data_IF_468436487438
#
_entry.id   IF_468436487438
#
_cell.length_a   1.000
_cell.length_b   1.000
_cell.length_c   1.000
_cell.angle_alpha   90.00
_cell.angle_beta   90.00
_cell.angle_gamma   90.00
#
_symmetry.space_group_name_H-M   'P 1'
#
loop_
_entity.id
_entity.type
_entity.pdbx_description
1 polymer ?
#
# COMPACT_ATOMS: atom_id res chain seq x y z
N UNK A 1 13.39 -10.57 -9.95
CA UNK A 1 12.06 -10.90 -10.19
C UNK A 1 11.02 -9.75 -11.51
N UNK A 2 11.12 -8.62 -10.68
CA UNK A 2 10.00 -7.34 -11.07
C UNK A 2 10.94 -6.36 -12.35
N UNK A 3 12.18 -6.31 -12.02
CA UNK A 3 12.71 -5.58 -12.47
C UNK A 3 13.03 -6.52 -13.89
N UNK A 4 13.51 -7.56 -13.69
CA UNK A 4 13.98 -8.79 -15.10
C UNK A 4 12.61 -8.50 -16.03
N UNK A 5 10.97 -8.52 -15.65
CA UNK A 5 10.35 -8.09 -16.64
C UNK A 5 9.49 -6.75 -16.78
N UNK A 6 10.05 -5.78 -15.82
CA UNK A 6 9.49 -3.91 -16.16
C UNK A 6 10.43 -3.45 -16.03
N UNK A 7 11.05 -2.64 -17.48
CA UNK A 7 10.80 -3.71 -18.78
C UNK A 7 12.25 -3.93 -18.68
N UNK A 8 11.84 -5.18 -20.31
CA UNK A 8 13.05 -5.09 -20.44
C UNK A 8 13.89 -4.49 -21.25
N UNK A 9 15.36 -4.29 -20.57
CA UNK A 9 16.28 -2.79 -21.18
C UNK A 9 16.14 -1.83 -20.17
N UNK A 10 15.11 -1.47 -19.43
CA UNK A 10 14.51 -0.17 -18.79
C UNK A 10 13.67 -0.86 -17.14
N UNK A 11 14.93 -1.41 -16.33
CA UNK A 11 14.40 -1.64 -14.99
C UNK A 11 13.79 -0.66 -13.95
N UNK A 12 12.86 -1.20 -13.85
CA UNK A 12 11.70 -0.23 -12.99
C UNK A 12 10.71 -0.73 -12.16
N UNK A 13 10.97 -0.79 -10.74
CA UNK A 13 9.94 -1.47 -9.92
C UNK A 13 8.54 -0.90 -10.43
N UNK A 14 7.15 -1.75 -10.83
CA UNK A 14 6.54 -1.07 -11.12
C UNK A 14 5.42 -0.17 -9.87
N UNK A 15 5.13 0.48 -10.27
CA UNK A 15 4.40 1.33 -9.33
C UNK A 15 2.81 1.07 -8.38
N UNK A 16 2.23 0.04 -8.91
CA UNK A 16 1.62 -0.93 -8.40
C UNK A 16 1.47 -1.97 -7.73
N UNK A 17 3.11 -1.92 -7.43
CA UNK A 17 3.56 -3.13 -6.49
C UNK A 17 4.06 -2.19 -4.85
N UNK A 18 4.09 -0.80 -5.18
CA UNK A 18 4.36 -0.24 -4.25
C UNK A 18 2.97 0.49 -3.59
N UNK A 19 1.74 0.86 -4.44
CA UNK A 19 0.87 1.02 -4.05
C UNK A 19 0.37 -0.32 -3.16
N UNK A 20 0.60 -1.32 -3.36
CA UNK A 20 -0.21 -2.71 -2.63
C UNK A 20 0.58 -2.78 -1.55
N UNK A 21 1.41 -2.33 -1.54
CA UNK A 21 2.55 -2.67 -0.28
C UNK A 21 2.08 -1.85 0.98
N UNK A 22 1.26 -0.51 0.48
CA UNK A 22 0.77 0.06 1.56
C UNK A 22 -1.20 -0.49 1.54
N UNK A 23 -1.75 -1.21 0.96
CA UNK A 23 -3.14 -1.79 1.15
C UNK A 23 -2.66 -2.97 1.96
N UNK A 24 -1.35 -3.85 2.01
CA UNK A 24 -1.14 -4.75 2.51
C UNK A 24 -1.02 -4.37 4.09
N UNK A 25 -0.17 -3.81 4.04
CA UNK A 25 0.36 -3.03 5.74
C UNK A 25 -0.97 -2.53 6.43
N UNK A 26 -2.29 -1.72 4.89
CA UNK A 26 -2.99 -1.45 6.03
C UNK A 26 -4.16 -2.42 6.47
N UNK A 27 -4.18 -4.02 5.60
CA UNK A 27 -4.79 -4.65 5.52
C UNK A 27 -4.18 -6.08 7.02
N UNK A 28 -2.40 -5.38 7.04
CA UNK A 28 -2.24 -6.37 8.12
C UNK A 28 -2.45 -5.85 9.36
N UNK A 29 -2.55 -4.13 9.74
CA UNK A 29 -2.75 -3.31 10.30
C UNK A 29 -4.29 -3.89 11.60
N UNK A 30 -4.62 -4.41 9.90
CA UNK A 30 -6.75 -4.44 10.75
C UNK A 30 -6.99 -5.48 11.41
N UNK A 31 -5.93 -7.18 11.03
CA UNK A 31 -5.45 -7.96 11.82
C UNK A 31 -5.16 -7.80 13.00
N UNK A 32 -3.93 -7.04 13.16
CA UNK A 32 -3.00 -7.29 14.25
C UNK A 32 -3.62 -6.55 15.14
N UNK A 33 -5.38 -5.68 15.01
CA UNK A 33 -5.77 -5.21 16.00
C UNK A 33 -6.79 -6.31 16.62
N UNK A 34 -6.54 -7.86 16.29
CA UNK A 34 -7.55 -8.87 16.49
C UNK A 34 -8.73 -8.91 15.78
N UNK A 35 -8.90 -8.55 14.73
CA UNK A 35 -10.30 -8.50 13.64
C UNK A 35 -9.89 -9.33 12.89
N UNK A 36 -11.30 -10.53 12.58
CA UNK A 36 -11.05 -11.46 11.88
C UNK A 36 -11.66 -10.96 10.32
N UNK A 37 -10.99 -12.03 9.64
CA UNK A 37 -11.71 -11.64 8.04
C UNK A 37 -10.44 -12.00 7.20
N UNK A 38 -10.73 -12.13 5.29
CA UNK A 38 -9.72 -11.87 4.72
C UNK A 38 -9.22 -10.76 4.19
N UNK A 39 -8.36 -10.14 4.18
CA UNK A 39 -8.40 -8.92 3.63
C UNK A 39 -8.43 -8.76 1.99
N UNK A 40 -9.34 -7.23 2.00
CA UNK A 40 -9.43 -6.86 -0.10
C UNK A 40 -8.94 -5.12 0.46
N UNK A 41 -8.58 -5.05 -0.87
CA UNK A 41 -8.28 -3.54 -0.86
C UNK A 41 -9.67 -3.30 -1.90
N UNK A 42 -10.05 -2.17 -1.24
CA UNK A 42 -11.91 -1.35 -1.92
C UNK A 42 -11.06 -0.26 -2.96
N UNK A 43 -9.84 0.31 -2.61
CA UNK A 43 -9.72 1.08 -3.49
C UNK A 43 -9.32 2.11 -2.76
N UNK A 44 -8.71 3.45 -3.39
CA UNK A 44 -8.01 4.55 -3.17
C UNK A 44 -8.65 5.85 -3.86
N UNK A 45 -8.49 7.07 -2.89
CA UNK A 45 -8.80 8.27 -3.61
C UNK A 45 -8.16 8.61 -4.52
N UNK A 46 -6.36 9.22 -4.04
CA UNK A 46 -5.67 9.92 -5.03
C UNK A 46 -4.03 8.92 -4.76
N UNK A 47 -3.71 8.72 -5.63
CA UNK A 47 -2.08 8.33 -5.78
C UNK A 47 -1.49 8.99 -6.82
N UNK A 48 -0.33 9.45 -6.22
CA UNK A 48 0.69 10.46 -6.81
C UNK A 48 2.10 9.66 -7.06
N UNK A 49 2.26 9.33 -7.99
CA UNK A 49 3.84 8.77 -8.44
C UNK A 49 5.13 9.66 -8.77
N UNK A 50 5.91 10.02 -8.27
CA UNK A 50 6.33 11.27 -8.72
C UNK A 50 7.90 10.65 -8.49
N UNK A 51 8.14 9.68 -8.47
CA UNK A 51 9.40 8.71 -8.29
C UNK A 51 10.08 7.40 -9.06
N UNK A 52 10.84 7.02 -9.51
CA UNK A 52 11.09 5.69 -10.27
C UNK A 52 12.27 5.10 -8.93
N UNK A 53 11.95 3.54 -8.66
CA UNK A 53 12.64 2.69 -8.02
C UNK A 53 13.17 2.01 -8.84
N UNK A 54 14.90 1.98 -9.38
CA UNK A 54 15.89 1.59 -9.85
C UNK A 54 15.93 0.59 -9.21
N UNK A 55 17.42 -0.15 -10.16
CA UNK A 55 18.26 -1.39 -9.20
C UNK A 55 18.85 -1.13 -8.20
N UNK A 56 19.76 0.24 -8.61
CA UNK A 56 20.63 0.86 -7.65
C UNK A 56 19.95 1.41 -6.28
N UNK A 57 18.84 1.45 -6.01
CA UNK A 57 17.96 1.90 -4.54
C UNK A 57 18.01 0.90 -3.83
N UNK A 58 18.32 1.17 -2.53
CA UNK A 58 18.62 0.02 -1.48
C UNK A 58 17.52 -0.37 -0.59
N UNK A 59 16.77 0.73 -0.29
CA UNK A 59 15.56 0.84 0.43
C UNK A 59 14.29 1.79 0.68
N UNK A 60 13.16 0.52 0.45
CA UNK A 60 11.91 1.27 0.14
C UNK A 60 11.41 0.99 2.24
N UNK A 61 10.81 2.10 2.73
CA UNK A 61 9.77 2.74 3.93
C UNK A 61 8.92 3.00 3.25
N UNK A 62 7.84 2.10 4.26
CA UNK A 62 6.31 2.68 3.89
C UNK A 62 6.08 2.95 5.01
N UNK A 63 4.96 4.12 5.17
CA UNK A 63 4.51 4.27 6.49
C UNK A 63 2.90 5.02 5.75
N UNK A 64 2.26 4.56 7.01
CA UNK A 64 0.33 4.19 6.56
C UNK A 64 -0.04 5.03 7.72
N UNK A 65 -0.93 6.07 7.44
CA UNK A 65 -1.40 6.93 8.74
C UNK A 65 -2.83 6.81 8.64
N UNK A 66 -3.22 6.33 9.75
CA UNK A 66 -4.77 5.91 9.54
C UNK A 66 -5.66 7.45 9.59
N UNK A 67 -6.74 7.48 9.27
CA UNK A 67 -7.52 8.48 9.19
C UNK A 67 -8.67 7.81 9.48
N UNK A 68 -9.76 6.62 9.46
CA UNK A 68 -10.30 5.92 9.97
C UNK A 68 -10.09 4.38 10.26
N UNK A 69 -10.99 3.75 11.40
CA UNK A 69 -10.61 2.75 11.50
C UNK A 69 -12.13 2.23 11.77
N UNK A 70 -12.55 0.96 11.29
CA UNK A 70 -14.18 0.84 11.35
C UNK A 70 -14.21 -0.56 11.56
N UNK A 71 -15.09 -1.04 12.69
CA UNK A 71 -15.53 -1.93 13.22
C UNK A 71 -17.14 -2.01 13.22
N UNK A 72 -17.64 -2.89 12.83
CA UNK A 72 -19.15 -3.15 12.84
C UNK A 72 -19.72 -4.50 12.72
N UNK A 73 -21.15 -4.86 13.03
CA UNK A 73 -21.37 -6.18 12.67
C UNK A 73 -21.50 -5.95 11.47
N UNK A 74 -21.27 -5.31 9.75
CA UNK A 74 -21.65 -5.51 8.67
C UNK A 74 -20.19 -5.26 8.11
N UNK A 75 -19.56 -4.31 8.66
CA UNK A 75 -18.03 -3.87 7.63
C UNK A 75 -16.93 -3.85 8.81
N UNK A 76 -15.86 -4.35 8.62
CA UNK A 76 -14.78 -4.17 9.31
C UNK A 76 -13.65 -3.27 7.85
N UNK A 77 -13.23 -2.00 8.38
CA UNK A 77 -12.42 -1.60 7.69
C UNK A 77 -11.24 -0.59 7.85
N UNK A 78 -10.82 -0.28 7.15
CA UNK A 78 -9.80 0.83 7.61
C UNK A 78 -9.41 1.86 6.19
N UNK A 79 -9.61 3.24 6.76
CA UNK A 79 -8.98 4.08 5.63
C UNK A 79 -7.60 4.77 6.12
N UNK A 80 -6.96 4.97 5.20
CA UNK A 80 -5.67 5.56 5.41
C UNK A 80 -4.74 6.12 4.43
N UNK A 81 -3.80 7.54 5.07
CA UNK A 81 -3.02 7.78 3.69
C UNK A 81 -1.89 7.02 3.71
N UNK A 82 -1.19 7.06 2.68
CA UNK A 82 -0.11 6.49 2.56
C UNK A 82 0.97 7.25 1.78
N UNK A 83 2.40 6.84 2.40
CA UNK A 83 3.83 7.49 1.33
C UNK A 83 4.82 6.48 1.22
N UNK A 84 5.25 6.55 0.03
CA UNK A 84 6.92 5.75 0.18
C UNK A 84 7.70 6.40 0.02
N UNK A 85 9.21 6.41 0.82
CA UNK A 85 10.33 6.19 0.46
C UNK A 85 11.47 5.56 0.18
N UNK A 86 11.90 6.10 -0.97
CA UNK A 86 13.04 5.62 -1.87
C UNK A 86 14.58 6.23 -1.36
N UNK A 87 14.98 5.27 0.09
CA UNK A 87 16.33 6.30 -0.11
C UNK A 87 16.18 7.27 1.09
N UNK A 88 15.08 7.53 1.60
CA UNK A 88 14.61 8.44 2.00
C UNK A 88 14.26 10.11 1.43
N UNK A 89 14.18 9.47 -0.01
CA UNK A 89 13.31 10.56 -0.84
C UNK A 89 11.73 9.54 -0.84
N UNK A 90 10.70 11.00 -0.84
CA UNK A 90 9.09 10.65 -1.14
C UNK A 90 9.05 10.33 -2.41
N UNK A 91 8.88 8.97 -2.74
CA UNK A 91 8.47 9.00 -4.42
C UNK A 91 6.62 8.21 -4.50
N UNK A 92 6.18 7.96 -3.49
CA UNK A 92 4.89 7.89 -3.69
C UNK A 92 3.80 8.58 -2.77
N UNK A 93 2.59 9.12 -3.04
CA UNK A 93 1.93 10.12 -1.86
C UNK A 93 0.29 9.32 -2.36
N UNK A 94 0.05 8.92 -1.31
CA UNK A 94 -1.26 7.65 -1.17
C UNK A 94 -2.34 8.75 -0.52
N UNK A 95 -3.53 9.01 -1.11
CA UNK A 95 -5.00 9.50 -0.06
C UNK A 95 -5.66 8.53 -0.22
N UNK A 96 -6.31 8.64 0.82
CA UNK A 96 -7.69 7.73 1.07
C UNK A 96 -8.04 6.39 0.62
N UNK A 97 -7.19 5.39 0.92
CA UNK A 97 -6.76 4.03 0.42
C UNK A 97 -7.83 3.47 1.51
N UNK A 98 -8.35 2.49 0.99
CA UNK A 98 -9.59 1.74 1.64
C UNK A 98 -9.14 -0.26 1.55
N UNK A 99 -9.14 -0.48 3.07
CA UNK A 99 -8.55 -2.01 3.15
C UNK A 99 -9.88 -2.59 4.20
N UNK A 100 -10.85 -3.79 3.79
CA UNK A 100 -11.79 -4.32 4.22
C UNK A 100 -11.41 -5.59 4.69
N UNK A 101 -11.97 -6.11 5.71
CA UNK A 101 -11.84 -7.61 6.42
C UNK A 101 -13.47 -8.36 5.88
N UNK A 102 -13.39 -9.20 5.24
CA UNK A 102 -14.84 -10.13 5.46
C UNK A 102 -14.56 -11.42 5.46
N UNK A 103 -15.31 -12.15 6.53
CA UNK A 103 -15.53 -13.87 6.49
C UNK A 103 -15.57 -14.49 5.23
N UNK A 104 -16.21 -14.08 4.24
CA UNK A 104 -16.26 -14.76 2.37
C UNK A 104 -15.12 -14.69 2.12
#
# INVERSE_FOLDING_TARGET
>A
WFFDCHFPKNPIMPGCLGLDGLWQLTGFNLGWRGWQGRGYALGVGEVKLTGMVRPDRKMLKYFVSFSKVIQTRRLTMGVADGRVESDGEVIYQVKDMKVALSET
#
